data_IF_870302468136
#
_entry.id   IF_870302468136
#
_cell.length_a   1.000
_cell.length_b   1.000
_cell.length_c   1.000
_cell.angle_alpha   90.00
_cell.angle_beta   90.00
_cell.angle_gamma   90.00
#
_symmetry.space_group_name_H-M   'P 1'
#
loop_
_entity.id
_entity.type
_entity.pdbx_description
1 polymer ?
#
# COMPACT_ATOMS: atom_id res chain seq x y z
N UNK A 1 -26.12 -21.07 -22.85
CA UNK A 1 -25.98 -20.05 -23.30
C UNK A 1 -24.62 -19.45 -22.73
N UNK A 2 -23.87 -19.32 -23.26
CA UNK A 2 -22.50 -18.90 -23.13
C UNK A 2 -22.37 -17.82 -22.38
N UNK A 3 -21.52 -17.80 -20.84
CA UNK A 3 -20.79 -17.42 -20.03
C UNK A 3 -19.53 -16.99 -20.87
N UNK A 4 -18.93 -15.68 -21.27
CA UNK A 4 -17.93 -15.53 -21.88
C UNK A 4 -17.07 -15.13 -20.46
N UNK A 5 -16.33 -16.06 -20.46
CA UNK A 5 -15.14 -15.70 -19.38
C UNK A 5 -14.22 -14.92 -20.22
N UNK A 6 -14.28 -13.89 -19.35
CA UNK A 6 -13.00 -12.98 -19.58
C UNK A 6 -11.88 -13.27 -19.22
N UNK A 7 -10.92 -13.47 -20.05
CA UNK A 7 -9.34 -14.21 -20.27
C UNK A 7 -8.42 -13.02 -19.12
N UNK A 8 -7.66 -13.54 -18.64
CA UNK A 8 -6.55 -12.74 -18.41
C UNK A 8 -6.08 -11.63 -19.17
N UNK A 9 -6.20 -10.31 -18.73
CA UNK A 9 -5.68 -9.35 -19.68
C UNK A 9 -4.08 -9.86 -20.00
N UNK A 10 -3.77 -9.83 -21.32
CA UNK A 10 -2.46 -9.72 -21.64
C UNK A 10 -1.02 -9.48 -20.78
N UNK A 11 -0.30 -10.71 -20.12
CA UNK A 11 0.71 -10.13 -19.74
C UNK A 11 1.62 -9.49 -20.47
N UNK A 12 1.97 -8.25 -19.96
CA UNK A 12 2.97 -7.09 -20.72
C UNK A 12 4.29 -7.79 -21.04
N UNK A 13 4.58 -9.07 -20.86
CA UNK A 13 5.80 -10.07 -21.02
C UNK A 13 5.64 -10.00 -23.54
N UNK A 14 4.49 -10.37 -23.58
CA UNK A 14 4.05 -10.44 -24.70
C UNK A 14 4.43 -9.28 -26.04
N UNK A 15 4.69 -8.69 -25.29
CA UNK A 15 4.87 -7.19 -26.47
C UNK A 15 6.11 -6.66 -26.54
N UNK A 16 6.51 -6.26 -27.93
CA UNK A 16 7.71 -5.60 -28.26
C UNK A 16 7.89 -4.54 -27.10
N UNK A 17 9.12 -5.06 -27.08
CA UNK A 17 9.90 -3.64 -26.03
C UNK A 17 10.87 -3.63 -25.64
N UNK A 18 11.01 -1.90 -26.13
CA UNK A 18 12.27 -1.32 -26.00
C UNK A 18 12.83 -0.63 -24.72
N UNK A 19 14.18 -0.56 -24.34
CA UNK A 19 15.02 0.44 -23.77
C UNK A 19 15.02 1.38 -23.97
N UNK A 20 14.75 2.77 -23.61
CA UNK A 20 15.15 4.00 -23.54
C UNK A 20 15.96 4.75 -22.08
N UNK A 21 17.07 5.07 -22.40
CA UNK A 21 17.56 6.03 -21.08
C UNK A 21 17.56 7.56 -21.59
N UNK A 22 16.74 8.29 -20.57
CA UNK A 22 16.59 9.49 -21.04
C UNK A 22 17.38 10.71 -19.51
N UNK A 23 17.52 11.81 -19.21
CA UNK A 23 17.67 12.60 -18.37
C UNK A 23 16.36 12.30 -16.89
N UNK A 24 16.43 12.48 -15.95
CA UNK A 24 15.02 12.71 -15.27
C UNK A 24 13.78 13.54 -15.59
N UNK A 25 14.27 14.32 -16.53
CA UNK A 25 13.18 15.41 -16.76
C UNK A 25 12.54 14.90 -18.24
N UNK A 26 13.26 14.65 -18.87
CA UNK A 26 13.11 14.17 -20.43
C UNK A 26 12.35 13.04 -20.14
N UNK A 27 12.75 11.83 -19.06
CA UNK A 27 11.87 10.33 -18.67
C UNK A 27 10.40 10.82 -18.35
N UNK A 28 9.33 11.81 -18.52
CA UNK A 28 8.43 12.29 -17.97
C UNK A 28 7.74 12.88 -18.87
N UNK A 29 8.42 13.26 -20.24
CA UNK A 29 8.47 14.28 -21.61
C UNK A 29 8.21 12.30 -22.69
N UNK A 30 6.43 12.58 -22.78
CA UNK A 30 6.26 11.91 -24.08
C UNK A 30 6.71 11.97 -25.53
N UNK A 31 7.14 13.52 -25.79
CA UNK A 31 7.98 13.64 -27.14
C UNK A 31 9.39 13.01 -26.74
N UNK A 32 10.02 13.37 -26.29
CA UNK A 32 11.56 13.39 -25.59
C UNK A 32 11.45 11.27 -25.60
N UNK A 33 10.27 11.12 -24.79
CA UNK A 33 10.24 9.33 -25.08
C UNK A 33 10.09 8.85 -26.41
N UNK A 34 9.21 9.46 -27.59
CA UNK A 34 8.78 9.10 -28.67
C UNK A 34 10.56 9.33 -29.32
N UNK A 35 10.87 10.46 -29.33
CA UNK A 35 12.46 10.85 -30.42
C UNK A 35 13.46 10.02 -30.05
N UNK A 36 13.60 9.50 -28.69
CA UNK A 36 14.18 8.51 -28.35
C UNK A 36 14.32 7.34 -28.73
N UNK A 37 12.95 6.43 -28.38
CA UNK A 37 12.51 5.21 -29.92
C UNK A 37 12.74 5.69 -31.19
N UNK A 38 12.58 6.49 -31.81
CA UNK A 38 12.91 7.08 -33.39
C UNK A 38 14.04 6.63 -33.56
N UNK A 39 15.36 7.79 -32.94
CA UNK A 39 16.63 7.15 -32.66
C UNK A 39 17.25 5.71 -33.23
N UNK A 40 16.61 4.77 -31.93
CA UNK A 40 16.48 3.19 -31.88
C UNK A 40 16.26 2.62 -33.41
N UNK A 41 15.60 3.40 -34.05
CA UNK A 41 14.83 2.95 -35.22
C UNK A 41 13.23 2.40 -35.26
N UNK A 42 12.77 2.74 -33.69
CA UNK A 42 11.51 2.51 -33.78
C UNK A 42 10.37 3.40 -33.93
N UNK A 43 10.06 3.00 -34.89
CA UNK A 43 8.57 4.27 -35.89
C UNK A 43 7.61 3.62 -35.23
N UNK A 44 6.94 4.25 -34.25
CA UNK A 44 5.51 3.73 -33.58
C UNK A 44 4.66 4.88 -33.45
N UNK A 45 2.84 4.21 -33.84
CA UNK A 45 1.74 5.31 -33.47
C UNK A 45 1.94 5.58 -32.05
N UNK A 46 2.26 4.71 -31.31
CA UNK A 46 1.32 4.66 -29.77
C UNK A 46 2.88 4.01 -28.73
N UNK A 47 3.15 4.52 -27.70
CA UNK A 47 4.00 3.73 -26.33
C UNK A 47 3.58 3.85 -25.18
N UNK A 48 3.48 3.16 -24.52
CA UNK A 48 3.46 2.61 -23.25
C UNK A 48 4.30 2.31 -21.73
N UNK A 49 4.95 3.05 -21.31
CA UNK A 49 5.71 3.06 -20.06
C UNK A 49 5.75 2.12 -19.29
N UNK A 50 5.97 0.97 -19.26
CA UNK A 50 5.89 -0.31 -18.30
C UNK A 50 6.94 -0.25 -17.03
N UNK A 51 7.73 0.25 -17.25
CA UNK A 51 9.16 0.39 -16.04
C UNK A 51 9.86 1.71 -15.92
N UNK A 52 9.98 2.24 -14.71
CA UNK A 52 10.66 3.37 -14.89
C UNK A 52 11.74 3.45 -13.93
N UNK A 53 12.92 3.41 -13.97
CA UNK A 53 14.01 2.84 -12.97
C UNK A 53 14.97 4.40 -13.03
N UNK A 54 15.40 4.65 -12.14
CA UNK A 54 16.56 5.76 -11.78
C UNK A 54 17.89 5.40 -11.78
N UNK A 55 19.08 5.39 -12.55
CA UNK A 55 20.12 4.79 -12.72
C UNK A 55 21.31 6.25 -12.13
N UNK A 56 21.60 6.66 -10.68
CA UNK A 56 21.70 7.29 -10.24
C UNK A 56 23.52 6.80 -9.94
N UNK A 57 24.20 5.91 -10.64
CA UNK A 57 25.37 5.46 -10.23
C UNK A 57 25.95 5.91 -11.44
N UNK A 58 25.59 6.60 -12.32
CA UNK A 58 26.13 7.22 -13.87
C UNK A 58 26.27 8.48 -13.36
N UNK A 59 26.59 9.76 -14.02
CA UNK A 59 26.92 11.03 -13.81
C UNK A 59 27.04 11.32 -15.84
N UNK A 60 26.04 12.42 -15.77
CA UNK A 60 24.89 12.66 -14.97
C UNK A 60 23.90 11.85 -14.65
N UNK A 61 22.69 11.29 -13.82
CA UNK A 61 22.29 10.53 -13.25
C UNK A 61 21.13 10.64 -14.39
N UNK A 62 20.75 8.78 -14.74
CA UNK A 62 19.74 8.32 -15.68
C UNK A 62 18.37 8.11 -15.71
N UNK A 63 17.43 8.27 -16.37
CA UNK A 63 16.26 7.10 -16.25
C UNK A 63 16.05 6.05 -17.09
N UNK A 64 16.15 4.72 -16.67
CA UNK A 64 16.08 3.71 -17.67
C UNK A 64 14.26 3.32 -17.77
N UNK A 65 13.88 3.60 -18.96
CA UNK A 65 12.64 3.48 -18.84
C UNK A 65 12.61 1.64 -19.90
N UNK A 66 11.48 0.92 -19.21
CA UNK A 66 11.32 -0.26 -20.30
C UNK A 66 9.45 0.09 -21.00
N UNK A 67 9.52 0.55 -22.05
CA UNK A 67 8.71 0.86 -23.38
C UNK A 67 8.04 -0.24 -23.65
N UNK A 68 6.97 -0.27 -23.85
CA UNK A 68 6.26 -1.52 -24.52
C UNK A 68 5.53 -0.53 -26.16
N UNK A 69 5.75 -1.25 -27.24
CA UNK A 69 5.74 -0.71 -28.23
C UNK A 69 4.08 -0.61 -28.45
N UNK A 70 3.39 -0.25 -29.89
CA UNK A 70 2.09 -0.64 -30.24
C UNK A 70 1.53 -1.23 -28.85
N UNK A 71 1.44 -1.01 -27.65
CA UNK A 71 1.07 -1.24 -26.60
C UNK A 71 -0.19 -0.30 -26.39
N UNK A 72 -1.64 -0.81 -26.08
CA UNK A 72 -2.55 0.12 -25.79
C UNK A 72 -2.14 0.53 -24.15
N UNK A 73 -2.43 2.09 -23.52
CA UNK A 73 -2.05 2.40 -22.16
C UNK A 73 -2.21 1.24 -21.22
N UNK A 74 -1.69 1.31 -20.11
CA UNK A 74 -1.23 -0.19 -18.82
C UNK A 74 -3.19 0.07 -18.74
N UNK A 75 -3.79 -0.57 -18.58
CA UNK A 75 -4.98 -0.55 -17.90
C UNK A 75 -4.79 -1.63 -16.76
N UNK A 76 -4.44 -0.74 -15.61
CA UNK A 76 -4.45 -1.11 -14.26
C UNK A 76 -5.87 -1.99 -13.75
N UNK A 77 -6.00 -3.48 -13.35
CA UNK A 77 -6.79 -3.77 -13.25
C UNK A 77 -8.20 -3.17 -11.89
N UNK A 78 -9.13 -2.97 -12.65
CA UNK A 78 -9.89 -2.62 -11.65
C UNK A 78 -10.91 -3.29 -10.78
N UNK A 79 -11.59 -2.71 -9.87
CA UNK A 79 -11.75 -4.01 -9.00
C UNK A 79 -13.53 -4.19 -9.62
N UNK A 80 -14.02 -5.20 -9.42
CA UNK A 80 -15.15 -6.17 -9.99
C UNK A 80 -16.34 -5.62 -8.22
N UNK A 81 -17.00 -4.49 -8.28
CA UNK A 81 -17.54 -4.35 -7.40
C UNK A 81 -18.78 -4.69 -6.91
N UNK A 82 -19.52 -5.63 -6.73
CA UNK A 82 -20.30 -6.39 -6.11
C UNK A 82 -21.59 -5.48 -5.50
N UNK A 83 -22.86 -5.41 -5.40
CA UNK A 83 -23.60 -5.25 -4.49
C UNK A 83 -23.66 -6.19 -3.28
N UNK A 84 -23.27 -6.36 -1.90
CA UNK A 84 -23.28 -7.09 -1.02
C UNK A 84 -24.13 -6.87 0.04
N UNK A 85 -25.04 -6.15 0.13
CA UNK A 85 -25.86 -5.42 1.22
C UNK A 85 -26.75 -6.21 2.00
N UNK A 86 -26.98 -7.92 0.74
CA UNK A 86 -27.81 -9.03 1.19
C UNK A 86 -26.84 -10.10 1.50
N UNK A 87 -25.61 -10.38 1.37
CA UNK A 87 -25.11 -11.27 1.09
C UNK A 87 -24.10 -11.70 2.25
N UNK A 88 -24.25 -12.66 2.79
CA UNK A 88 -23.17 -13.65 4.04
C UNK A 88 -22.26 -12.44 4.68
N UNK A 89 -22.44 -12.22 5.57
CA UNK A 89 -21.33 -11.25 6.31
C UNK A 89 -19.91 -12.07 6.91
N UNK A 90 -18.85 -11.46 6.48
CA UNK A 90 -17.77 -11.51 7.26
C UNK A 90 -17.48 -10.58 8.06
N UNK A 91 -16.58 -10.88 8.97
CA UNK A 91 -16.09 -9.64 9.85
C UNK A 91 -14.65 -9.53 9.48
N UNK A 92 -14.43 -8.22 9.65
CA UNK A 92 -12.81 -8.19 9.29
C UNK A 92 -12.56 -7.11 10.62
N UNK A 93 -11.64 -7.74 11.30
CA UNK A 93 -11.13 -6.73 12.59
C UNK A 93 -9.95 -6.53 12.04
N UNK A 94 -9.92 -4.88 12.10
CA UNK A 94 -9.39 -4.03 11.76
C UNK A 94 -9.59 -3.04 10.71
N UNK A 95 -9.23 -1.75 10.57
CA UNK A 95 -8.92 -1.40 9.27
C UNK A 95 -7.93 -0.22 9.12
N UNK A 96 -6.83 -1.48 8.82
CA UNK A 96 -5.41 -1.26 8.64
C UNK A 96 -5.73 -1.84 6.91
N UNK A 97 -4.56 -1.50 6.40
CA UNK A 97 -3.87 -2.06 4.78
C UNK A 97 -4.71 -3.09 4.79
N UNK A 98 -4.07 -4.40 5.52
CA UNK A 98 -4.84 -5.91 5.41
C UNK A 98 -6.10 -6.11 5.26
N UNK A 99 -7.75 -5.52 6.54
CA UNK A 99 -8.39 -4.93 6.63
C UNK A 99 -9.04 -4.47 5.24
N UNK A 100 -8.89 -3.49 4.83
CA UNK A 100 -9.16 -2.68 3.65
C UNK A 100 -9.19 -3.45 2.79
N UNK A 101 -7.94 -3.75 2.25
CA UNK A 101 -8.20 -4.64 1.06
C UNK A 101 -8.85 -5.98 1.07
N UNK A 102 -8.82 -6.46 2.37
CA UNK A 102 -9.59 -7.72 2.95
C UNK A 102 -11.25 -7.73 2.13
N UNK A 103 -11.81 -6.41 3.02
CA UNK A 103 -12.84 -5.69 2.75
C UNK A 103 -13.31 -5.59 1.34
N UNK A 104 -12.75 -5.22 0.50
CA UNK A 104 -12.48 -4.92 -1.02
C UNK A 104 -12.25 -6.28 -2.04
N UNK A 105 -11.70 -7.15 -1.64
CA UNK A 105 -11.74 -8.08 -1.99
C UNK A 105 -12.53 -9.68 -1.91
N UNK A 106 -13.42 -9.51 -0.16
CA UNK A 106 -14.68 -10.15 0.02
C UNK A 106 -15.98 -9.77 -1.14
N UNK A 107 -15.70 -8.13 -1.05
CA UNK A 107 -17.11 -7.36 -2.75
C UNK A 107 -17.13 -8.15 -3.52
N UNK A 108 -15.93 -8.17 -3.92
CA UNK A 108 -15.62 -9.04 -5.31
C UNK A 108 -16.06 -10.41 -5.08
N UNK A 109 -15.63 -10.66 -3.89
CA UNK A 109 -16.42 -12.70 -3.82
C UNK A 109 -18.09 -12.61 -4.10
N UNK A 110 -18.17 -11.46 -3.38
CA UNK A 110 -20.17 -11.46 -3.15
C UNK A 110 -19.92 -11.53 -1.74
N UNK A 111 -18.95 -11.33 -0.75
CA UNK A 111 -19.93 -11.58 0.71
C UNK A 111 -19.68 -10.10 1.37
N UNK A 112 -20.55 -9.78 1.81
CA UNK A 112 -20.86 -8.63 2.91
C UNK A 112 -19.48 -8.33 3.75
N UNK A 113 -18.34 -7.64 3.97
CA UNK A 113 -17.57 -6.83 4.78
C UNK A 113 -18.21 -6.26 5.94
N UNK A 114 -17.89 -6.78 7.41
CA UNK A 114 -18.32 -5.89 8.09
C UNK A 114 -16.81 -5.81 8.91
N UNK A 115 -16.31 -4.41 8.31
CA UNK A 115 -14.97 -3.91 9.23
C UNK A 115 -15.36 -3.38 10.50
N UNK A 116 -14.85 -3.77 11.64
CA UNK A 116 -14.76 -3.40 12.87
C UNK A 116 -13.67 -2.61 13.02
N UNK A 117 -13.39 -1.12 13.71
CA UNK A 117 -12.28 -0.94 13.81
C UNK A 117 -11.93 0.18 15.66
N UNK A 118 -11.26 -0.16 16.38
CA UNK A 118 -11.33 -0.15 17.50
C UNK A 118 -10.85 1.89 17.87
N UNK A 119 -10.12 2.19 16.39
CA UNK A 119 -9.89 3.85 16.78
C UNK A 119 -10.76 4.71 15.69
N UNK A 120 -10.65 5.94 15.40
CA UNK A 120 -11.19 6.26 14.81
C UNK A 120 -10.97 6.81 12.86
N UNK A 121 -11.77 7.48 11.96
CA UNK A 121 -11.69 7.86 11.38
C UNK A 121 -10.73 8.36 10.81
N UNK A 122 -9.93 8.83 9.25
CA UNK A 122 -8.85 9.07 9.29
C UNK A 122 -8.49 10.43 9.34
N UNK A 123 -9.59 11.59 9.87
CA UNK A 123 -9.56 13.00 10.31
C UNK A 123 -9.85 12.92 11.30
N UNK A 124 -11.01 12.61 12.25
CA UNK A 124 -10.64 12.80 13.78
C UNK A 124 -9.37 12.01 14.01
N UNK A 125 -8.61 10.84 13.62
CA UNK A 125 -7.48 10.41 14.08
C UNK A 125 -6.16 11.42 14.17
N UNK A 126 -6.35 12.08 13.13
CA UNK A 126 -5.56 13.13 13.06
C UNK A 126 -5.36 14.37 14.01
N UNK A 127 -6.61 14.34 14.43
CA UNK A 127 -6.73 15.43 16.29
C UNK A 127 -5.85 14.97 17.06
N UNK A 128 -5.66 13.40 17.40
CA UNK A 128 -5.12 12.61 18.50
C UNK A 128 -3.98 12.60 18.33
N UNK A 129 -3.18 12.27 16.72
CA UNK A 129 -1.70 12.51 16.87
C UNK A 129 -1.63 13.51 17.10
N UNK A 130 -2.50 15.12 16.76
CA UNK A 130 -1.53 15.86 17.56
C UNK A 130 -1.35 15.68 18.77
N UNK A 131 -2.91 15.44 19.61
CA UNK A 131 -2.32 15.99 20.72
C UNK A 131 -1.36 15.15 21.68
N UNK A 132 -0.86 13.59 20.73
CA UNK A 132 0.53 13.23 21.14
C UNK A 132 1.55 13.93 20.83
N UNK A 133 1.66 14.41 19.83
CA UNK A 133 2.60 15.02 18.87
C UNK A 133 2.98 16.28 20.17
N UNK A 134 1.92 17.25 20.38
CA UNK A 134 2.51 18.63 21.13
C UNK A 134 2.01 18.47 22.74
N UNK A 135 1.09 17.50 23.40
CA UNK A 135 1.08 16.94 24.27
C UNK A 135 1.43 15.93 25.46
N UNK A 136 2.21 15.45 24.67
CA UNK A 136 2.52 13.60 24.81
C UNK A 136 1.25 12.75 25.49
N UNK A 137 -0.06 13.21 25.01
CA UNK A 137 -1.14 12.13 25.15
C UNK A 137 -1.69 11.17 24.37
N UNK A 138 -1.19 10.07 24.79
CA UNK A 138 -1.67 8.92 24.34
C UNK A 138 -3.30 8.60 24.15
N UNK A 139 -4.05 8.80 23.09
CA UNK A 139 -5.44 7.74 23.32
C UNK A 139 -5.29 6.32 22.44
N UNK A 140 -5.61 5.17 24.10
CA UNK A 140 -5.20 4.06 23.74
C UNK A 140 -6.05 3.16 22.31
N UNK A 141 -7.16 3.75 21.97
CA UNK A 141 -7.39 3.51 21.05
C UNK A 141 -7.42 4.17 19.72
N UNK A 142 -6.71 5.31 19.48
CA UNK A 142 -6.87 5.81 18.86
C UNK A 142 -5.23 7.02 18.74
N UNK A 143 -4.42 6.45 17.81
CA UNK A 143 -2.73 6.68 17.92
C UNK A 143 -2.35 6.35 16.57
N UNK A 144 -0.71 6.44 16.51
CA UNK A 144 0.09 5.74 15.84
C UNK A 144 -0.38 3.87 15.18
N UNK A 145 -0.21 3.61 16.19
CA UNK A 145 -0.96 2.00 15.61
C UNK A 145 -2.21 1.41 15.27
N UNK A 146 -3.36 2.63 15.83
CA UNK A 146 -4.52 2.23 15.67
C UNK A 146 -4.95 3.22 15.18
N UNK A 147 -6.32 2.62 14.52
CA UNK A 147 -7.38 3.74 13.63
C UNK A 147 -6.95 3.58 12.34
N UNK A 148 -7.71 3.83 11.41
CA UNK A 148 -8.47 3.89 9.96
C UNK A 148 -7.08 3.94 8.90
N UNK A 149 -6.97 3.16 8.34
CA UNK A 149 -5.56 3.08 7.36
C UNK A 149 -4.12 2.75 7.89
N UNK A 150 -4.14 2.29 9.37
CA UNK A 150 -3.25 1.73 10.31
C UNK A 150 -1.87 2.42 10.33
N UNK A 151 -1.02 1.88 10.71
CA UNK A 151 0.37 2.40 10.96
C UNK A 151 1.00 3.68 10.04
N UNK A 152 0.79 3.29 9.16
CA UNK A 152 1.27 3.96 7.70
C UNK A 152 0.22 4.67 6.59
N UNK A 153 -0.57 5.20 8.29
CA UNK A 153 -1.82 6.10 7.13
C UNK A 153 -1.18 7.45 6.83
N UNK A 154 -0.34 8.32 7.75
CA UNK A 154 0.29 9.12 7.36
C UNK A 154 2.01 9.47 7.41
N UNK A 155 2.38 8.27 6.27
CA UNK A 155 3.58 8.48 6.17
C UNK A 155 3.43 8.49 4.55
N UNK A 156 4.55 9.03 4.03
CA UNK A 156 4.80 9.10 3.02
C UNK A 156 4.33 7.78 1.45
N UNK A 157 3.74 7.03 2.03
CA UNK A 157 3.04 5.44 1.38
C UNK A 157 4.08 5.10 0.54
N UNK A 158 5.20 4.33 0.88
CA UNK A 158 6.21 3.82 0.26
C UNK A 158 5.44 2.35 -0.20
N UNK A 159 5.22 2.15 -1.27
CA UNK A 159 5.12 0.87 -1.88
C UNK A 159 6.13 -0.04 -2.68
N UNK A 160 7.29 0.07 -2.22
CA UNK A 160 8.15 -1.27 -2.31
C UNK A 160 7.78 -2.11 -1.47
N UNK A 161 7.78 -3.19 -2.65
CA UNK A 161 7.47 -4.73 -1.61
C UNK A 161 8.72 -6.15 -2.71
N UNK A 162 9.28 -6.89 -1.98
CA UNK A 162 9.95 -8.04 -2.63
C UNK A 162 9.02 -8.95 -2.48
N UNK A 163 7.64 -9.00 -2.09
CA UNK A 163 6.78 -10.00 -1.89
C UNK A 163 5.90 -10.09 -3.16
N UNK A 164 6.50 -10.67 -4.27
CA UNK A 164 5.74 -10.74 -5.76
C UNK A 164 5.21 -12.34 -6.07
N UNK A 165 5.91 -12.64 -5.07
CA UNK A 165 5.54 -14.37 -5.68
C UNK A 165 3.96 -15.18 -5.25
N UNK A 166 3.34 -14.16 -4.04
CA UNK A 166 1.94 -14.45 -3.77
C UNK A 166 1.01 -13.57 -3.79
N UNK A 167 0.11 -13.84 -4.67
CA UNK A 167 -0.99 -12.41 -5.16
C UNK A 167 -0.17 -11.52 -6.08
N UNK A 168 -1.23 -11.02 -6.69
CA UNK A 168 -1.36 -9.55 -7.77
C UNK A 168 -1.25 -8.58 -7.01
N UNK A 169 -0.01 -7.79 -6.75
CA UNK A 169 0.50 -6.80 -6.38
C UNK A 169 0.12 -5.51 -7.53
N UNK A 170 0.32 -5.85 -8.66
CA UNK A 170 -0.83 -5.03 -10.04
C UNK A 170 -1.80 -4.69 -9.10
N UNK A 171 -2.86 -5.55 -8.96
CA UNK A 171 -4.44 -5.52 -8.50
C UNK A 171 -4.04 -4.43 -7.28
N UNK A 172 -3.04 -4.43 -6.38
CA UNK A 172 -3.46 -4.02 -5.20
C UNK A 172 -3.00 -2.60 -5.79
N UNK A 173 -2.32 -2.04 -6.50
CA UNK A 173 -1.72 -0.50 -7.26
C UNK A 173 -2.89 0.03 -7.46
N UNK A 174 -3.50 -0.77 -8.60
CA UNK A 174 -4.42 -0.93 -9.66
C UNK A 174 -5.35 0.18 -8.49
N UNK A 175 -5.89 -0.67 -7.37
CA UNK A 175 -7.05 -0.45 -6.58
C UNK A 175 -6.67 0.90 -6.10
N UNK A 176 -5.36 0.82 -5.48
CA UNK A 176 -4.81 2.42 -4.78
C UNK A 176 -5.05 3.53 -5.91
N UNK A 177 -4.70 3.12 -7.37
CA UNK A 177 -5.14 4.08 -8.47
C UNK A 177 -6.45 4.58 -8.64
N UNK A 178 -7.44 3.14 -8.63
CA UNK A 178 -8.45 3.66 -8.91
C UNK A 178 -9.49 4.22 -7.24
N UNK A 179 -8.47 4.57 -6.24
CA UNK A 179 -9.11 5.65 -5.19
C UNK A 179 -7.95 7.00 -5.34
N UNK A 180 -7.35 7.20 -6.34
CA UNK A 180 -7.02 8.51 -6.27
C UNK A 180 -5.75 8.93 -5.86
N UNK A 181 -4.90 7.49 -6.04
CA UNK A 181 -3.48 7.45 -6.56
C UNK A 181 -2.87 7.63 -7.80
N UNK A 182 -1.68 8.74 -8.55
CA UNK A 182 -1.34 8.98 -9.47
C UNK A 182 -0.83 7.04 -10.03
N UNK A 183 -1.15 7.29 -11.15
CA UNK A 183 -0.57 6.02 -12.24
C UNK A 183 0.70 5.66 -12.23
N UNK A 184 1.54 6.90 -11.62
CA UNK A 184 2.93 6.69 -11.64
C UNK A 184 3.81 5.56 -10.92
N UNK A 185 2.48 5.12 -10.00
CA UNK A 185 3.22 3.74 -8.91
C UNK A 185 2.92 2.33 -9.29
N UNK A 186 2.30 2.75 -10.60
CA UNK A 186 1.87 0.93 -11.58
C UNK A 186 3.29 0.97 -12.36
N UNK A 187 4.18 1.96 -12.72
CA UNK A 187 5.76 2.23 -13.70
C UNK A 187 6.45 2.21 -12.43
N UNK A 188 6.29 2.91 -11.56
CA UNK A 188 7.95 2.87 -10.98
C UNK A 188 8.69 2.03 -10.09
N UNK A 189 9.83 1.53 -10.05
CA UNK A 189 10.83 0.61 -9.35
C UNK A 189 10.57 0.94 -7.77
N UNK A 190 10.30 2.50 -7.83
CA UNK A 190 10.65 2.58 -6.04
C UNK A 190 9.12 3.54 -5.80
N UNK A 191 7.63 3.08 -6.06
CA UNK A 191 6.65 3.71 -6.06
C UNK A 191 6.40 4.70 -4.31
N UNK A 192 6.25 5.65 -4.36
CA UNK A 192 5.33 5.79 -3.05
C UNK A 192 4.11 7.04 -3.49
N UNK A 193 3.24 6.71 -2.87
CA UNK A 193 2.14 7.59 -2.67
C UNK A 193 2.28 9.13 -2.61
N UNK A 194 3.14 9.87 -2.11
CA UNK A 194 3.56 11.69 -1.51
C UNK A 194 2.80 11.42 0.23
N UNK A 195 3.45 12.34 0.29
CA UNK A 195 3.02 12.84 1.87
C UNK A 195 1.61 13.17 1.55
N UNK A 196 0.76 13.25 2.91
CA UNK A 196 -0.90 13.41 2.95
C UNK A 196 -1.72 13.17 2.10
N UNK A 197 -1.52 12.12 0.96
CA UNK A 197 -2.15 11.75 -0.16
C UNK A 197 -2.62 10.14 0.58
N UNK A 198 -2.22 9.59 1.34
CA UNK A 198 -3.05 8.44 1.35
C UNK A 198 -4.19 8.42 1.87
N UNK A 199 -4.61 9.69 2.92
CA UNK A 199 -5.99 9.55 4.06
C UNK A 199 -7.08 9.73 3.07
N UNK A 200 -6.88 10.48 1.96
CA UNK A 200 -7.75 10.50 0.81
C UNK A 200 -7.73 8.89 -0.08
N UNK A 201 -7.14 8.68 -0.29
CA UNK A 201 -6.99 7.12 -1.18
C UNK A 201 -7.64 6.09 0.34
N UNK A 202 -7.36 6.14 1.24
CA UNK A 202 -8.16 5.27 2.31
C UNK A 202 -9.23 5.60 2.44
N UNK A 203 -9.71 6.52 2.66
CA UNK A 203 -11.13 7.01 2.88
C UNK A 203 -12.07 7.04 1.76
N UNK A 204 -11.34 6.85 0.37
CA UNK A 204 -11.82 6.76 -0.85
C UNK A 204 -12.13 5.22 -1.18
N UNK A 205 -11.49 4.29 -0.50
CA UNK A 205 -11.66 2.63 -0.06
C UNK A 205 -12.72 2.43 1.13
N UNK A 206 -12.59 3.48 1.89
CA UNK A 206 -13.85 2.98 3.04
C UNK A 206 -15.39 2.94 2.22
N UNK A 207 -15.37 4.28 1.69
CA UNK A 207 -16.69 4.82 0.56
C UNK A 207 -17.02 3.89 -0.09
N UNK A 208 -15.91 2.71 -0.61
CA UNK A 208 -16.20 1.91 -1.97
C UNK A 208 -16.73 0.73 -1.14
N UNK A 209 -16.16 0.63 0.57
CA UNK A 209 -17.07 -0.57 0.85
C UNK A 209 -18.34 -0.25 1.72
N UNK A 210 -18.55 0.53 1.79
CA UNK A 210 -19.76 1.32 1.93
C UNK A 210 -20.73 0.92 0.98
N UNK A 211 -20.30 1.84 -0.42
CA UNK A 211 -21.52 1.68 -1.74
C UNK A 211 -21.52 0.38 -2.02
N UNK A 212 -21.27 -0.49 -2.05
CA UNK A 212 -21.35 -1.46 -1.97
C UNK A 212 -21.93 -2.10 -1.31
N UNK A 213 -22.51 -1.71 0.32
CA UNK A 213 -23.57 -2.33 0.87
C UNK A 213 -22.98 -3.29 2.28
N UNK A 214 -21.44 -2.99 2.37
CA UNK A 214 -20.69 -3.35 3.07
C UNK A 214 -20.74 -2.44 4.18
N UNK A 215 -20.21 -3.05 5.60
CA UNK A 215 -20.36 -2.00 6.91
C UNK A 215 -18.81 -1.70 7.11
N UNK A 216 -18.51 -0.11 8.11
CA UNK A 216 -17.55 -0.36 8.59
C UNK A 216 -17.92 0.23 10.06
N UNK A 217 -17.38 0.32 11.27
CA UNK A 217 -17.66 0.48 12.32
C UNK A 217 -16.17 1.10 13.37
N UNK A 218 -16.54 2.39 13.19
CA UNK A 218 -15.06 2.86 14.29
C UNK A 218 -14.91 2.87 15.69
N UNK A 219 -14.47 3.40 16.30
CA UNK A 219 -14.54 3.22 18.53
C UNK A 219 -15.15 1.82 18.63
N UNK A 220 -14.89 0.98 17.76
CA UNK A 220 -15.54 -0.34 18.26
C UNK A 220 -14.38 -1.38 18.34
N UNK A 221 -13.95 -1.57 19.79
CA UNK A 221 -12.98 -2.79 19.69
C UNK A 221 -13.59 -4.07 20.22
N UNK A 222 -13.13 -5.06 19.21
CA UNK A 222 -13.16 -6.82 19.35
C UNK A 222 -12.90 -6.68 20.24
N UNK A 223 -13.34 -8.05 21.35
CA UNK A 223 -12.69 -8.02 22.70
C UNK A 223 -12.82 -9.76 22.60
N UNK A 224 -12.91 -10.64 22.01
CA UNK A 224 -13.04 -12.26 21.58
C UNK A 224 -13.77 -12.31 20.62
N UNK A 225 -13.70 -13.73 20.05
CA UNK A 225 -14.55 -14.56 18.86
C UNK A 225 -15.87 -14.90 19.74
N UNK A 226 -16.83 -14.88 19.27
CA UNK A 226 -18.11 -15.28 19.38
C UNK A 226 -18.08 -17.23 18.75
N UNK A 227 -18.11 -17.95 19.51
CA UNK A 227 -18.12 -19.44 19.26
C UNK A 227 -19.64 -19.98 19.36
N UNK A 228 -19.81 -21.15 18.68
CA UNK A 228 -21.08 -22.00 19.52
C UNK A 228 -20.69 -22.84 20.35
N UNK A 229 -21.19 -24.16 21.00
CA UNK A 229 -20.69 -25.08 21.52
C UNK A 229 -19.89 -25.77 20.71
N UNK A 230 -20.10 -25.90 19.59
CA UNK A 230 -19.78 -26.86 19.11
C UNK A 230 -17.61 -26.41 18.33
N UNK A 231 -17.69 -25.04 19.01
CA UNK A 231 -16.15 -24.66 18.48
C UNK A 231 -16.39 -23.45 17.30
N UNK A 232 -17.69 -23.52 16.56
CA UNK A 232 -17.42 -22.93 15.29
C UNK A 232 -17.51 -21.63 15.30
N UNK A 233 -17.02 -20.64 14.65
CA UNK A 233 -17.10 -19.12 14.63
C UNK A 233 -18.61 -19.12 14.18
N UNK A 234 -19.00 -17.83 14.76
CA UNK A 234 -20.35 -17.50 14.48
C UNK A 234 -20.50 -15.69 14.46
N UNK A 235 -19.34 -15.07 15.19
CA UNK A 235 -19.10 -14.20 14.91
C UNK A 235 -18.09 -13.57 15.87
N UNK A 236 -18.05 -12.11 16.14
CA UNK A 236 -17.28 -11.58 17.48
C UNK A 236 -17.97 -10.81 18.40
N UNK A 237 -17.34 -10.46 19.70
CA UNK A 237 -17.93 -10.37 20.78
C UNK A 237 -17.14 -8.45 20.77
N UNK A 238 -17.94 -7.58 21.26
CA UNK A 238 -17.58 -6.19 21.32
C UNK A 238 -17.72 -5.50 22.54
N UNK A 239 -17.97 -4.47 22.60
CA UNK A 239 -18.19 -3.69 23.96
C UNK A 239 -19.99 -3.36 24.08
N UNK A 240 -19.89 -3.25 22.51
CA UNK A 240 -21.48 -2.78 21.85
C UNK A 240 -22.75 -4.15 22.08
N UNK A 241 -21.86 -5.50 22.15
CA UNK A 241 -22.53 -6.77 22.33
C UNK A 241 -21.81 -7.54 21.16
N UNK A 242 -22.91 -8.44 20.59
CA UNK A 242 -22.15 -9.37 19.84
C UNK A 242 -22.45 -9.13 18.26
N UNK A 243 -21.65 -9.08 17.45
CA UNK A 243 -21.83 -8.92 15.95
C UNK A 243 -21.65 -10.33 14.94
N UNK A 244 -22.80 -11.09 14.92
CA UNK A 244 -22.89 -12.05 13.63
C UNK A 244 -22.05 -12.86 12.56
N UNK A 245 -21.16 -13.37 12.23
CA UNK A 245 -20.66 -13.27 11.03
C UNK A 245 -20.52 -14.94 10.73
N UNK A 246 -20.42 -15.16 9.18
CA UNK A 246 -20.09 -16.62 9.18
C UNK A 246 -18.37 -16.94 8.94
N UNK A 247 -17.71 -16.07 9.08
CA UNK A 247 -16.08 -16.21 9.30
C UNK A 247 -15.30 -14.78 9.73
N UNK A 248 -14.60 -14.64 10.35
CA UNK A 248 -13.88 -13.68 11.17
C UNK A 248 -12.37 -13.33 10.16
N UNK A 249 -11.74 -12.55 9.77
CA UNK A 249 -10.67 -12.61 9.37
C UNK A 249 -9.79 -11.00 10.58
N UNK A 250 -8.47 -11.78 11.26
CA UNK A 250 -8.03 -10.48 12.46
C UNK A 250 -6.79 -9.93 11.53
N UNK A 251 -7.41 -8.64 11.44
CA UNK A 251 -6.02 -7.44 10.36
C UNK A 251 -5.86 -6.52 11.16
N UNK A 252 -5.57 -6.46 12.81
CA UNK A 252 -5.48 -5.77 13.58
C UNK A 252 -3.76 -5.30 13.84
N UNK A 253 -3.04 -5.96 12.75
CA UNK A 253 -1.61 -5.60 12.77
C UNK A 253 -0.81 -6.22 14.03
N UNK A 254 0.72 -6.22 14.06
CA UNK A 254 1.17 -6.44 15.54
C UNK A 254 1.23 -5.70 16.54
N UNK A 255 0.73 -4.17 16.86
CA UNK A 255 0.28 -3.19 17.54
C UNK A 255 -0.60 -3.67 19.25
N UNK A 256 -1.03 -4.56 17.96
CA UNK A 256 -2.23 -4.81 19.19
C UNK A 256 -2.03 -6.39 20.18
N UNK A 257 -1.74 -5.71 21.01
CA UNK A 257 -1.08 -7.15 22.16
C UNK A 257 -2.36 -7.41 22.58
N UNK A 258 -3.44 -7.04 23.21
CA UNK A 258 -4.55 -7.34 23.82
C UNK A 258 -5.18 -8.56 22.77
N UNK A 259 -4.65 -7.76 21.55
CA UNK A 259 -5.82 -9.34 20.53
C UNK A 259 -5.33 -10.86 20.76
N UNK A 260 -3.76 -10.48 20.98
CA UNK A 260 -2.85 -11.89 21.12
C UNK A 260 -3.28 -11.91 22.39
N UNK A 261 -3.49 -11.48 23.64
CA UNK A 261 -3.69 -12.31 24.91
C UNK A 261 -5.42 -12.55 24.65
N UNK A 262 -5.96 -11.97 24.09
CA UNK A 262 -7.13 -12.61 23.99
C UNK A 262 -7.11 -13.76 23.11
N UNK A 263 -6.95 -14.13 21.78
CA UNK A 263 -6.54 -15.47 21.15
C UNK A 263 -5.44 -16.43 22.06
N UNK A 264 -4.92 -16.20 22.82
CA UNK A 264 -4.45 -17.14 23.77
C UNK A 264 -4.93 -17.67 24.59
N UNK A 265 -5.61 -17.07 24.95
CA UNK A 265 -7.28 -17.09 26.44
C UNK A 265 -8.40 -18.40 25.70
N UNK A 266 -8.74 -17.72 24.50
CA UNK A 266 -9.33 -18.66 23.45
C UNK A 266 -9.22 -19.74 23.18
N UNK A 267 -7.51 -20.14 23.73
CA UNK A 267 -6.97 -21.37 22.93
C UNK A 267 -6.65 -21.66 21.53
N UNK A 268 -6.51 -19.93 21.03
CA UNK A 268 -5.30 -20.28 19.57
C UNK A 268 -3.97 -20.40 19.40
N UNK A 269 -4.10 -21.52 18.70
CA UNK A 269 -2.02 -21.02 18.71
C UNK A 269 -1.47 -20.07 18.43
N UNK A 270 -0.58 -19.56 19.61
CA UNK A 270 0.31 -18.41 19.24
C UNK A 270 1.77 -18.55 19.10
N UNK A 271 2.48 -18.61 18.32
CA UNK A 271 3.68 -18.56 18.34
C UNK A 271 4.69 -17.46 18.08
N UNK A 272 6.12 -17.37 19.06
CA UNK A 272 6.94 -16.40 18.66
C UNK A 272 7.37 -16.70 17.60
N UNK A 273 7.46 -15.16 16.67
CA UNK A 273 8.62 -15.19 15.74
C UNK A 273 9.44 -14.00 16.12
N UNK A 274 10.70 -13.84 15.32
CA UNK A 274 12.29 -13.18 15.81
C UNK A 274 11.11 -11.44 14.42
N UNK A 275 11.45 -10.65 15.20
CA UNK A 275 11.20 -9.14 14.76
C UNK A 275 12.64 -8.35 14.95
N UNK A 276 12.58 -7.65 13.44
CA UNK A 276 13.66 -6.42 13.95
C UNK A 276 13.20 -4.80 15.03
N UNK A 277 14.27 -4.85 15.85
CA UNK A 277 14.20 -3.87 16.65
C UNK A 277 15.47 -2.89 15.76
N UNK A 278 14.86 -1.58 15.88
CA UNK A 278 15.81 -0.18 15.43
C UNK A 278 15.64 1.17 16.32
N UNK A 279 16.08 2.01 15.59
CA UNK A 279 15.75 3.54 16.09
C UNK A 279 15.83 4.58 14.64
N UNK A 280 14.65 5.48 15.17
CA UNK A 280 14.62 6.86 14.06
C UNK A 280 16.19 7.40 13.53
N UNK A 281 16.70 7.62 12.71
CA UNK A 281 18.00 8.46 12.53
C UNK A 281 16.94 9.51 11.45
N UNK A 282 17.24 11.01 11.26
CA UNK A 282 16.86 12.04 10.37
C UNK A 282 17.98 12.32 9.97
N UNK A 283 17.37 13.04 8.96
CA UNK A 283 18.79 13.43 8.02
C UNK A 283 18.49 14.76 7.31
N UNK A 284 19.05 15.86 6.71
CA UNK A 284 18.15 16.94 6.18
C UNK A 284 18.47 16.19 4.91
N UNK A 285 17.23 16.28 4.26
CA UNK A 285 17.09 15.73 2.52
C UNK A 285 18.09 15.69 1.43
N UNK A 286 18.57 17.60 1.51
CA UNK A 286 19.57 17.88 1.01
C UNK A 286 21.09 16.91 1.05
N UNK A 287 21.30 17.17 2.57
CA UNK A 287 22.35 16.12 2.42
C UNK A 287 22.31 14.76 2.17
N UNK A 288 21.46 14.14 2.24
CA UNK A 288 21.33 12.97 1.50
C UNK A 288 21.26 12.67 -0.13
N UNK A 289 20.63 13.87 -0.99
CA UNK A 289 20.75 14.13 -2.02
C UNK A 289 22.32 14.42 -2.54
N UNK A 290 22.84 15.15 -1.87
CA UNK A 290 24.27 15.62 -2.43
C UNK A 290 25.01 14.34 -2.24
N UNK A 291 24.82 13.03 -1.01
CA UNK A 291 25.58 12.15 -1.04
C UNK A 291 25.57 11.17 -1.96
N UNK A 292 23.86 10.68 -2.17
CA UNK A 292 23.35 9.49 -2.40
C UNK A 292 23.47 10.19 -4.54
N UNK A 293 23.67 11.50 -5.14
CA UNK A 293 23.37 12.11 -6.18
C UNK A 293 24.87 12.79 -6.70
N UNK A 294 25.80 12.60 -5.74
CA UNK A 294 27.23 13.18 -5.86
C UNK A 294 26.96 14.65 -6.63
N UNK A 295 26.14 15.54 -5.95
CA UNK A 295 26.11 16.36 -6.47
C UNK A 295 27.25 17.65 -5.93
N UNK A 296 27.23 18.65 -7.46
CA UNK A 296 28.89 19.35 -7.02
C UNK A 296 28.04 20.54 -7.24
N UNK A 297 28.37 21.49 -6.18
CA UNK A 297 28.36 23.07 -6.73
C UNK A 297 27.22 23.34 -6.01
N UNK A 298 26.18 24.51 -6.14
CA UNK A 298 25.22 24.77 -6.40
C UNK A 298 23.71 23.84 -6.29
N UNK A 299 23.96 23.26 -7.01
CA UNK A 299 23.14 22.07 -7.91
C UNK A 299 22.25 21.25 -7.01
N UNK A 300 20.98 21.94 -6.93
CA UNK A 300 19.94 21.03 -6.19
C UNK A 300 19.51 19.76 -7.21
N UNK A 301 18.96 18.89 -6.32
CA UNK A 301 18.36 17.71 -6.95
C UNK A 301 16.96 17.99 -7.51
N UNK A 302 16.30 18.89 -7.27
CA UNK A 302 15.21 19.03 -8.00
C UNK A 302 15.16 19.75 -8.97
N UNK A 303 16.12 20.56 -9.34
CA UNK A 303 16.46 21.49 -10.68
C UNK A 303 17.17 20.67 -11.36
N UNK A 304 17.56 19.58 -11.18
CA UNK A 304 17.76 17.95 -11.94
C UNK A 304 16.78 17.13 -12.37
N UNK A 305 15.48 17.16 -11.62
CA UNK A 305 14.12 16.35 -12.05
C UNK A 305 14.30 15.22 -11.00
N UNK A 306 15.44 15.26 -10.10
CA UNK A 306 15.76 13.89 -9.34
C UNK A 306 14.63 14.08 -8.08
N UNK A 307 14.16 12.43 -8.07
CA UNK A 307 13.42 12.71 -6.61
C UNK A 307 14.63 12.61 -5.62
N UNK A 308 13.82 12.88 -4.38
CA UNK A 308 14.33 12.72 -3.14
C UNK A 308 15.09 11.31 -2.63
N UNK A 309 16.58 11.66 -2.29
CA UNK A 309 17.62 10.79 -2.60
C UNK A 309 17.09 9.22 -1.70
N UNK A 310 16.76 8.56 -1.66
CA UNK A 310 16.83 7.14 -0.68
C UNK A 310 18.40 6.40 -0.47
N UNK A 311 18.67 5.71 0.68
CA UNK A 311 19.75 4.75 0.50
C UNK A 311 19.23 3.45 1.61
N UNK A 312 19.75 2.49 0.65
CA UNK A 312 19.52 1.20 1.45
C UNK A 312 20.83 0.74 1.76
N UNK A 313 21.19 0.37 3.40
CA UNK A 313 22.36 -0.12 4.06
C UNK A 313 22.06 -1.91 4.64
N UNK A 314 22.79 -2.55 4.68
CA UNK A 314 23.04 -4.00 5.21
C UNK A 314 24.54 -3.97 5.70
N UNK A 315 24.52 -4.50 6.95
CA UNK A 315 25.92 -4.96 7.56
C UNK A 315 25.34 -6.46 8.22
N UNK A 316 25.83 -7.11 8.45
CA UNK A 316 26.03 -8.31 9.66
C UNK A 316 27.26 -7.91 10.90
N UNK A 317 26.68 -7.99 11.76
CA UNK A 317 27.36 -7.52 13.21
C UNK A 317 27.27 -9.07 14.03
N UNK A 318 27.94 -9.16 14.96
CA UNK A 318 28.12 -10.35 15.70
C UNK A 318 26.97 -10.54 16.71
N UNK A 319 26.20 -9.54 17.03
CA UNK A 319 24.50 -9.61 17.61
C UNK A 319 23.49 -9.80 16.00
N UNK A 320 23.77 -9.72 15.10
CA UNK A 320 22.80 -10.15 13.75
C UNK A 320 22.93 -9.10 12.82
N UNK A 321 22.15 -9.55 11.95
CA UNK A 321 21.98 -8.17 10.93
C UNK A 321 21.43 -6.96 11.25
N UNK A 322 22.37 -6.22 10.40
CA UNK A 322 21.96 -4.61 10.55
C UNK A 322 21.36 -4.25 9.20
N UNK A 323 20.20 -3.18 9.09
CA UNK A 323 19.92 -2.63 7.68
C UNK A 323 19.40 -1.72 8.01
N UNK A 324 19.07 -0.88 7.34
CA UNK A 324 18.26 0.68 6.77
C UNK A 324 16.87 0.01 6.41
N UNK A 325 15.59 0.18 7.22
CA UNK A 325 14.35 -0.53 6.54
C UNK A 325 13.37 0.01 5.81
N UNK A 326 13.89 1.58 5.93
CA UNK A 326 12.23 2.58 5.52
C UNK A 326 13.36 4.13 5.73
N UNK A 327 13.30 4.61 4.62
CA UNK A 327 13.79 6.14 4.72
C UNK A 327 12.30 6.74 4.13
N UNK A 328 12.02 8.00 5.10
CA UNK A 328 10.51 8.61 4.88
C UNK A 328 10.95 10.31 4.57
#
# INVERSE_FOLDING_TARGET
>A
MNSATSGPSPDPEAAATAMVRLSPQASRDPEAIAAALKQQGIDCKQFTVLKRSLDARRRPAVVELIVGVEVEELSFVKGEWKNVAGAQPVVVVGAGPAGLYCALRLIELGFKPIVIERGKEVRERRRDLVQLIRKGKVDPDSNYCFGEGGAGTYSDGKLYTRAKKRGSWRKVLGWMVEHGAEQDILVDTHPHIGTNKLPAIISGMRERIISCGGEVRFQCRVTGVDREASGAVQGVITAEGRVAAAAVVVATGHGARDVFEWMQQDGLQVERKPFALGVRIEHPQSWVNTRQYRLRGAALADDLGLPPAAYSLVTQTEGGGVFSFCMC
#
